data_IF_289374298642
#
_entry.id   IF_289374298642
#
_cell.length_a   1.000
_cell.length_b   1.000
_cell.length_c   1.000
_cell.angle_alpha   90.00
_cell.angle_beta   90.00
_cell.angle_gamma   90.00
#
_symmetry.space_group_name_H-M   'P 1'
#
loop_
_entity.id
_entity.type
_entity.pdbx_description
1 polymer ?
#
# COMPACT_ATOMS: atom_id res chain seq x y z
N UNK A 1 13.97 -34.13 5.91
CA UNK A 1 13.93 -33.48 7.40
C UNK A 1 13.14 -32.16 7.64
N UNK A 2 12.53 -32.10 8.98
CA UNK A 2 11.35 -31.31 9.38
C UNK A 2 12.25 -29.52 9.65
N UNK A 3 11.41 -28.81 8.77
CA UNK A 3 11.74 -27.43 9.04
C UNK A 3 10.92 -26.39 8.60
N UNK A 4 10.18 -26.66 7.59
CA UNK A 4 8.77 -26.16 7.10
C UNK A 4 7.55 -25.35 7.76
N UNK A 5 7.50 -25.42 9.13
CA UNK A 5 6.30 -25.13 10.15
C UNK A 5 6.97 -24.06 10.86
N UNK A 6 7.73 -22.93 10.54
CA UNK A 6 7.90 -21.99 11.71
C UNK A 6 7.64 -20.24 11.09
N UNK A 7 6.40 -20.08 11.55
CA UNK A 7 5.43 -18.96 11.87
C UNK A 7 4.10 -18.85 10.94
N UNK A 8 3.46 -19.67 11.17
CA UNK A 8 1.54 -19.81 11.31
C UNK A 8 1.06 -19.03 11.97
N UNK A 9 1.28 -18.16 13.37
CA UNK A 9 0.38 -16.96 13.66
C UNK A 9 1.46 -15.79 13.36
N UNK A 10 0.36 -14.68 12.80
CA UNK A 10 0.15 -13.41 12.91
C UNK A 10 -0.66 -12.55 11.98
N UNK A 11 -1.45 -13.54 11.13
CA UNK A 11 -2.10 -12.94 9.82
C UNK A 11 -3.51 -12.82 9.99
N UNK A 12 -3.70 -11.49 10.52
CA UNK A 12 -5.10 -11.10 11.46
C UNK A 12 -5.87 -10.14 10.52
N UNK A 13 -4.94 -9.42 9.43
CA UNK A 13 -5.74 -8.26 8.97
C UNK A 13 -5.52 -8.37 7.17
N UNK A 14 -5.08 -9.62 6.85
CA UNK A 14 -5.01 -9.79 5.57
C UNK A 14 -6.25 -10.72 4.96
N UNK A 15 -7.13 -10.35 4.31
CA UNK A 15 -8.84 -11.68 3.85
C UNK A 15 -8.10 -12.90 3.34
N UNK A 16 -8.83 -13.43 3.93
CA UNK A 16 -7.91 -15.32 3.44
C UNK A 16 -7.88 -15.65 2.02
N UNK A 17 -8.56 -14.90 1.50
CA UNK A 17 -8.87 -15.17 -0.19
C UNK A 17 -7.82 -14.34 -0.35
N UNK A 18 -7.78 -13.14 -0.37
CA UNK A 18 -6.13 -12.68 -0.74
C UNK A 18 -4.80 -13.31 -0.69
N UNK A 19 -4.70 -13.91 1.01
CA UNK A 19 -3.70 -14.50 1.30
C UNK A 19 -3.80 -15.88 0.02
N UNK A 20 -4.40 -16.48 -0.14
CA UNK A 20 -4.67 -18.03 -1.22
C UNK A 20 -4.48 -17.16 -2.53
N UNK A 21 -5.16 -16.39 -2.77
CA UNK A 21 -4.62 -15.63 -3.80
C UNK A 21 -2.80 -15.40 -3.90
N UNK A 22 -2.20 -15.05 -3.57
CA UNK A 22 -0.87 -14.48 -3.14
C UNK A 22 0.30 -15.65 -3.18
N UNK A 23 -0.46 -16.50 -2.75
CA UNK A 23 0.05 -17.63 -2.38
C UNK A 23 0.36 -18.83 -4.12
N UNK A 24 -0.81 -18.53 -4.63
CA UNK A 24 -0.74 -19.01 -5.81
C UNK A 24 -0.09 -18.22 -6.91
N UNK A 25 0.07 -17.16 -6.47
CA UNK A 25 0.78 -15.76 -7.22
C UNK A 25 2.45 -16.45 -7.34
N UNK A 26 3.13 -17.58 -6.59
CA UNK A 26 4.06 -17.47 -5.49
C UNK A 26 4.66 -16.46 -5.03
N UNK A 27 3.91 -16.47 -3.33
CA UNK A 27 4.53 -15.25 -2.10
C UNK A 27 6.21 -15.07 -2.28
N UNK A 28 6.51 -14.26 -2.55
CA UNK A 28 7.32 -13.76 -1.80
C UNK A 28 8.03 -13.27 -0.53
N UNK A 29 6.69 -12.58 -0.50
CA UNK A 29 6.98 -11.66 1.22
C UNK A 29 5.60 -11.43 1.72
N UNK A 30 5.50 -11.65 2.92
CA UNK A 30 3.62 -10.78 3.39
C UNK A 30 4.22 -10.18 4.81
N UNK A 31 3.78 -9.45 4.97
CA UNK A 31 4.04 -8.32 6.34
C UNK A 31 2.65 -7.47 6.38
N UNK A 32 1.74 -8.32 7.08
CA UNK A 32 0.39 -8.45 8.14
C UNK A 32 0.49 -6.99 9.25
N UNK A 33 -0.23 -6.28 9.44
CA UNK A 33 -0.62 -5.48 10.85
C UNK A 33 0.82 -4.83 11.01
N UNK A 34 0.90 -3.81 9.85
CA UNK A 34 2.28 -2.99 10.27
C UNK A 34 1.80 -2.08 10.35
N UNK A 35 3.17 -0.94 10.95
CA UNK A 35 2.65 0.38 11.13
C UNK A 35 2.56 1.13 9.93
N UNK A 36 1.51 1.83 9.48
CA UNK A 36 1.44 3.16 8.21
C UNK A 36 1.26 4.14 8.95
N UNK A 37 2.55 4.84 8.41
CA UNK A 37 2.62 6.68 8.66
C UNK A 37 1.56 7.31 7.36
N UNK A 38 0.85 8.08 8.00
CA UNK A 38 0.35 8.74 6.43
C UNK A 38 0.91 10.14 6.93
N UNK A 39 1.35 10.99 5.72
CA UNK A 39 1.49 12.30 5.77
C UNK A 39 0.80 12.68 4.51
N UNK A 40 -0.29 13.90 4.71
CA UNK A 40 -1.26 14.49 4.17
C UNK A 40 -0.73 16.02 4.18
N UNK A 41 -0.85 16.52 3.20
CA UNK A 41 -0.68 17.75 2.79
C UNK A 41 -1.19 18.36 1.53
N UNK A 42 -2.27 19.55 1.37
CA UNK A 42 -2.82 19.48 0.18
C UNK A 42 -4.36 19.65 0.52
N UNK A 43 -5.09 19.95 -0.44
CA UNK A 43 -6.50 19.58 -0.39
C UNK A 43 -6.84 18.39 -1.50
N UNK A 44 -8.32 18.25 -0.83
CA UNK A 44 -9.85 17.16 -1.38
C UNK A 44 -10.59 17.19 -1.02
N UNK A 45 -11.09 17.64 -1.82
CA UNK A 45 -12.83 17.79 -1.83
C UNK A 45 -13.27 18.03 -0.16
N UNK A 46 -13.46 18.23 0.37
CA UNK A 46 -14.47 18.64 2.20
C UNK A 46 -13.58 18.10 3.42
N UNK A 47 -11.78 18.05 2.25
CA UNK A 47 -10.93 18.09 3.34
C UNK A 47 -9.40 19.76 3.00
N UNK A 48 -8.87 19.79 3.73
CA UNK A 48 -7.35 20.61 3.70
C UNK A 48 -6.81 20.52 5.14
N UNK A 49 -5.27 20.33 4.39
CA UNK A 49 -4.12 20.14 5.47
C UNK A 49 -3.26 20.35 4.69
N UNK A 50 -2.38 21.55 6.16
CA UNK A 50 -0.81 22.33 5.88
C UNK A 50 -0.03 21.04 6.07
N UNK A 51 -0.54 20.33 6.92
CA UNK A 51 0.55 18.97 6.85
C UNK A 51 -0.22 18.40 7.90
N UNK A 52 -1.14 17.37 7.79
CA UNK A 52 -1.42 16.23 8.29
C UNK A 52 -0.78 15.20 8.40
N UNK A 53 -0.72 14.09 9.79
CA UNK A 53 -0.01 13.03 10.10
C UNK A 53 -0.89 12.19 10.76
N UNK A 54 -1.13 11.09 10.36
CA UNK A 54 -2.05 9.95 10.92
C UNK A 54 -1.65 8.72 11.00
N UNK A 55 -1.69 7.92 12.01
CA UNK A 55 -0.97 6.48 12.21
C UNK A 55 -2.20 5.47 11.91
N UNK A 56 -1.47 4.60 11.52
CA UNK A 56 -2.99 3.38 10.47
C UNK A 56 -2.17 2.02 11.05
N UNK A 57 -3.01 0.92 10.65
CA UNK A 57 -2.19 -0.48 10.57
C UNK A 57 -2.80 -1.00 9.36
N UNK A 58 -1.69 -1.45 8.70
CA UNK A 58 -2.31 -1.81 6.92
C UNK A 58 -1.86 -3.34 6.67
N UNK A 59 -1.27 -3.96 5.92
CA UNK A 59 -0.39 -4.59 5.50
C UNK A 59 0.18 -4.56 3.73
N UNK A 60 0.90 -5.02 3.87
CA UNK A 60 1.87 -5.25 2.67
C UNK A 60 2.13 -6.42 2.15
N UNK A 61 2.01 -7.00 0.83
CA UNK A 61 2.61 -8.03 0.05
C UNK A 61 3.05 -8.39 -1.39
N UNK A 62 4.62 -8.66 -1.81
CA UNK A 62 5.32 -9.15 -2.27
C UNK A 62 4.67 -10.70 -3.26
N UNK A 63 3.97 -10.79 -3.96
CA UNK A 63 4.22 -11.85 -4.89
C UNK A 63 5.05 -12.37 -6.70
N UNK A 64 5.18 -12.75 -6.85
CA UNK A 64 5.94 -12.62 -8.22
C UNK A 64 5.42 -12.27 -9.42
N UNK A 65 3.82 -12.32 -9.09
CA UNK A 65 2.87 -11.70 -9.92
C UNK A 65 2.60 -9.90 -9.70
N UNK A 66 2.50 -9.66 -8.48
CA UNK A 66 2.41 -8.26 -8.09
C UNK A 66 2.98 -7.71 -6.84
N UNK A 67 2.66 -6.18 -6.98
CA UNK A 67 2.71 -5.44 -5.13
C UNK A 67 1.14 -5.21 -5.19
N UNK A 68 1.27 -5.48 -3.78
CA UNK A 68 -0.05 -5.45 -3.08
C UNK A 68 -0.38 -4.71 -1.34
N UNK A 69 -0.48 -3.91 -1.34
CA UNK A 69 -1.10 -3.17 0.01
C UNK A 69 -2.22 -2.07 0.78
N UNK A 70 -2.66 -2.66 1.49
CA UNK A 70 -3.86 -2.71 2.24
C UNK A 70 -3.78 -1.07 2.99
N UNK A 71 -4.71 -0.64 3.24
CA UNK A 71 -4.68 0.77 4.28
C UNK A 71 -6.20 0.76 4.44
N UNK A 72 -6.45 0.82 5.45
CA UNK A 72 -7.72 0.80 6.59
C UNK A 72 -8.39 2.44 6.35
N UNK A 73 -9.64 1.75 5.45
CA UNK A 73 -10.56 2.91 4.30
C UNK A 73 -11.44 2.32 5.73
N UNK A 74 -12.05 3.54 6.04
CA UNK A 74 -13.51 3.34 6.60
C UNK A 74 -14.18 2.96 5.25
N UNK A 75 -15.42 1.84 5.93
CA UNK A 75 -16.45 1.49 4.71
C UNK A 75 -16.10 0.67 3.63
N UNK A 76 -14.58 0.32 3.72
CA UNK A 76 -14.14 -0.51 1.95
C UNK A 76 -13.57 -1.00 2.62
N UNK A 77 -13.37 -2.41 2.84
CA UNK A 77 -12.38 -3.50 3.20
C UNK A 77 -11.23 -4.10 2.34
N UNK A 78 -11.60 -3.70 0.69
CA UNK A 78 -10.94 -4.10 -0.59
C UNK A 78 -9.81 -3.06 -0.81
N UNK A 79 -10.67 -2.20 -0.40
CA UNK A 79 -9.94 -0.82 -0.92
C UNK A 79 -8.23 -0.79 -0.60
N UNK A 80 -7.85 -0.95 -1.33
CA UNK A 80 -5.77 -1.17 -1.50
C UNK A 80 -5.47 0.63 -1.97
N UNK A 81 -4.00 0.30 -0.89
CA UNK A 81 -3.52 1.72 -1.37
C UNK A 81 -2.73 1.90 -2.63
N UNK A 82 -2.03 -0.19 -3.23
CA UNK A 82 -1.98 -0.31 -4.13
C UNK A 82 -2.34 -1.60 -4.59
N UNK A 83 -2.56 -2.12 -6.04
CA UNK A 83 -2.43 -3.71 -6.32
C UNK A 83 -2.42 -3.37 -7.61
N UNK A 84 -1.11 -3.95 -8.50
CA UNK A 84 -0.52 -3.20 -9.64
C UNK A 84 0.51 -5.01 -10.06
N UNK A 85 0.60 -5.13 -11.36
CA UNK A 85 1.71 -5.76 -11.61
C UNK A 85 2.90 -5.55 -11.67
N UNK A 86 3.91 -5.90 -11.71
CA UNK A 86 5.47 -5.45 -11.70
C UNK A 86 5.49 -4.53 -12.75
N UNK A 87 5.02 -4.78 -13.94
CA UNK A 87 5.13 -3.99 -14.81
C UNK A 87 4.46 -2.79 -15.19
N UNK A 88 3.95 -2.35 -14.47
CA UNK A 88 2.97 -1.03 -14.42
C UNK A 88 4.14 -0.02 -13.48
N UNK A 89 4.21 1.11 -14.99
CA UNK A 89 5.17 2.29 -14.87
C UNK A 89 4.85 3.42 -15.34
N UNK A 90 3.08 3.61 -14.96
CA UNK A 90 2.50 4.62 -15.27
C UNK A 90 2.00 5.01 -13.89
N UNK A 91 1.26 6.31 -14.18
CA UNK A 91 0.29 6.77 -12.71
C UNK A 91 1.01 8.14 -12.11
N UNK A 92 0.22 8.79 -10.93
CA UNK A 92 0.31 9.68 -10.47
C UNK A 92 1.01 9.11 -9.00
N UNK A 93 0.94 8.05 -8.41
CA UNK A 93 1.84 7.47 -7.56
C UNK A 93 2.89 7.03 -7.66
N UNK A 94 3.93 6.88 -7.27
CA UNK A 94 5.31 5.89 -6.78
C UNK A 94 5.26 5.08 -5.40
N UNK A 95 5.46 3.85 -5.75
CA UNK A 95 5.95 2.83 -4.90
C UNK A 95 7.43 2.82 -5.00
N UNK A 96 8.14 2.42 -3.82
CA UNK A 96 9.66 2.76 -3.57
C UNK A 96 9.72 1.30 -1.95
N UNK A 97 10.75 0.51 -1.85
CA UNK A 97 10.91 -0.41 -1.61
C UNK A 97 12.06 -0.91 -0.69
N UNK A 98 12.08 -0.77 -0.12
CA UNK A 98 13.30 -0.41 0.97
C UNK A 98 13.48 -1.59 2.06
N UNK A 99 14.63 -2.11 2.61
CA UNK A 99 14.85 -2.52 3.90
C UNK A 99 13.95 -1.80 4.97
N UNK A 100 13.68 -0.77 5.09
CA UNK A 100 12.56 -0.62 6.11
C UNK A 100 11.15 -0.33 5.93
N UNK A 101 11.20 -0.85 4.84
CA UNK A 101 9.65 -1.54 4.16
C UNK A 101 9.23 -0.72 3.07
N UNK A 102 7.85 -0.25 2.73
CA UNK A 102 7.62 0.17 1.79
C UNK A 102 6.62 1.87 1.56
N UNK A 103 7.17 2.34 0.98
CA UNK A 103 7.13 3.66 0.69
C UNK A 103 5.94 4.12 -0.61
N UNK A 104 4.83 4.44 -0.41
CA UNK A 104 3.86 5.29 -1.30
C UNK A 104 4.23 6.57 -1.77
N UNK A 105 4.28 7.28 -2.40
CA UNK A 105 4.31 8.69 -2.51
C UNK A 105 2.98 9.01 -3.79
N UNK A 106 2.59 10.10 -3.30
CA UNK A 106 0.40 10.20 -4.52
C UNK A 106 1.14 11.74 -4.64
N UNK A 107 1.27 11.83 -5.74
CA UNK A 107 0.65 13.23 -6.41
C UNK A 107 -0.78 13.37 -6.37
N UNK A 108 -0.96 14.45 -5.82
CA UNK A 108 -2.68 14.73 -5.42
C UNK A 108 -3.52 14.93 -7.18
N UNK A 109 -2.87 16.13 -7.10
CA UNK A 109 -3.18 16.68 -8.89
C UNK A 109 -3.12 15.83 -10.42
N UNK A 110 -2.22 14.69 -10.00
CA UNK A 110 -2.05 13.61 -11.04
C UNK A 110 -3.06 12.45 -10.38
N UNK A 111 -4.34 12.81 -9.37
CA UNK A 111 -4.73 11.86 -9.56
C UNK A 111 -6.34 12.11 -10.01
N UNK A 112 -6.83 13.33 -9.48
CA UNK A 112 -8.19 14.19 -9.32
C UNK A 112 -7.08 15.80 -10.10
N UNK A 113 -8.25 16.43 -11.01
CA UNK A 113 -7.71 17.67 -10.92
C UNK A 113 -8.55 18.80 -9.96
N UNK A 114 -9.50 18.53 -9.49
CA UNK A 114 -9.78 18.86 -8.32
C UNK A 114 -9.07 19.00 -6.72
N UNK A 115 -7.75 17.67 -6.51
CA UNK A 115 -6.79 17.85 -5.87
C UNK A 115 -5.98 18.84 -5.69
N UNK A 116 -4.96 19.05 -4.75
CA UNK A 116 -3.67 20.07 -4.96
C UNK A 116 -3.13 18.48 -3.58
N UNK A 117 -1.78 19.39 -3.57
CA UNK A 117 -0.64 18.64 -2.88
C UNK A 117 -0.27 17.23 -2.78
N UNK A 118 0.33 16.52 -1.59
CA UNK A 118 0.56 15.13 -1.96
C UNK A 118 0.07 14.43 -0.30
N UNK A 119 -0.17 12.84 -0.53
CA UNK A 119 -0.04 11.92 0.34
C UNK A 119 0.83 11.20 0.66
N UNK A 120 1.88 10.75 1.12
CA UNK A 120 2.52 9.64 1.81
C UNK A 120 2.13 8.82 2.81
N UNK A 121 2.57 7.56 2.26
CA UNK A 121 2.29 6.10 3.17
C UNK A 121 3.52 5.47 3.28
N UNK A 122 3.48 5.65 4.94
CA UNK A 122 4.92 4.55 5.05
C UNK A 122 4.94 3.36 5.86
N UNK A 123 4.82 2.29 5.09
CA UNK A 123 4.80 0.75 5.76
C UNK A 123 6.40 0.90 6.21
N UNK A 124 6.13 -0.09 7.73
CA UNK A 124 6.97 0.27 8.56
C UNK A 124 7.32 -1.43 8.88
N UNK A 125 7.73 -1.74 8.04
CA UNK A 125 8.02 -3.66 8.48
C UNK A 125 9.58 -3.67 7.84
N UNK A 126 10.13 -4.64 8.74
CA UNK A 126 11.93 -4.57 7.87
C UNK A 126 11.55 -5.70 6.51
N UNK A 127 12.09 -5.46 5.72
CA UNK A 127 12.49 -6.34 4.54
C UNK A 127 13.33 -6.70 4.23
N UNK A 128 13.86 -8.38 4.44
CA UNK A 128 15.16 -8.66 4.18
C UNK A 128 15.95 -8.52 2.79
N UNK A 129 17.24 -9.00 2.90
CA UNK A 129 17.87 -8.45 1.73
C UNK A 129 17.66 -9.32 1.23
N UNK A 130 17.51 -11.07 1.32
CA UNK A 130 17.20 -11.85 -0.08
C UNK A 130 15.59 -11.77 -0.72
N UNK A 131 15.05 -11.19 -0.54
CA UNK A 131 13.35 -10.67 -0.20
C UNK A 131 13.94 -9.32 -1.44
N UNK A 132 14.21 -8.12 -0.98
CA UNK A 132 14.83 -7.38 -2.04
C UNK A 132 15.28 -7.87 -3.42
N UNK A 133 16.44 -8.63 -3.22
CA UNK A 133 17.44 -9.49 -4.21
C UNK A 133 16.11 -10.23 -5.30
N UNK A 134 15.05 -10.86 -4.80
CA UNK A 134 14.18 -11.48 -5.52
C UNK A 134 13.31 -10.89 -6.28
N UNK A 135 13.09 -9.57 -5.98
CA UNK A 135 11.74 -8.63 -6.42
C UNK A 135 12.12 -8.13 -7.97
N UNK A 136 11.59 -8.26 -9.16
CA UNK A 136 11.68 -7.58 -10.16
C UNK A 136 12.32 -6.58 -10.08
N UNK A 137 11.43 -5.18 -9.50
CA UNK A 137 11.97 -3.91 -9.25
C UNK A 137 12.04 -3.44 -8.03
N UNK A 138 12.19 -2.39 -7.19
CA UNK A 138 12.58 -1.67 -5.92
C UNK A 138 11.32 -0.71 -6.08
N UNK A 139 10.99 -0.05 -7.64
CA UNK A 139 10.40 1.07 -7.41
C UNK A 139 9.35 0.95 -8.65
N UNK A 140 8.53 1.02 -8.85
CA UNK A 140 7.49 1.63 -9.73
C UNK A 140 6.59 2.86 -9.77
N UNK A 141 5.82 3.04 -10.89
CA UNK A 141 4.14 3.83 -10.64
C UNK A 141 3.60 3.32 -11.02
N UNK A 142 2.27 3.54 -10.60
CA UNK A 142 0.63 3.30 -10.89
C UNK A 142 -0.28 4.30 -10.77
N UNK A 143 -1.45 3.53 -11.32
CA UNK A 143 -2.53 5.02 -11.47
C UNK A 143 -3.30 4.49 -9.74
N UNK A 144 -3.75 5.62 -9.18
CA UNK A 144 -4.36 6.00 -8.20
C UNK A 144 -6.01 6.04 -8.15
N UNK A 145 -7.04 5.36 -7.27
CA UNK A 145 -8.69 5.62 -7.76
C UNK A 145 -8.67 6.52 -6.53
N UNK A 146 -8.87 7.94 -7.03
CA UNK A 146 -9.85 8.75 -6.57
C UNK A 146 -10.14 8.50 -5.33
N UNK A 147 -11.07 7.25 -5.02
CA UNK A 147 -11.86 7.04 -3.99
C UNK A 147 -10.77 6.80 -2.64
N UNK A 148 -9.43 6.03 -2.93
CA UNK A 148 -8.89 5.73 -1.98
C UNK A 148 -8.31 7.22 -1.83
N UNK A 149 -8.25 7.84 -2.45
CA UNK A 149 -7.49 9.33 -1.92
C UNK A 149 -8.26 9.82 -0.89
N UNK A 150 -9.38 9.98 -1.14
CA UNK A 150 -11.25 10.50 -0.28
C UNK A 150 -10.82 9.63 1.01
N UNK A 151 -11.36 8.18 1.25
CA UNK A 151 -10.75 7.85 2.17
C UNK A 151 -10.05 7.65 2.83
N UNK A 152 -8.72 7.55 2.39
CA UNK A 152 -7.35 7.74 3.07
C UNK A 152 -7.42 9.57 3.23
N UNK A 153 -7.65 10.53 2.93
CA UNK A 153 -7.73 11.81 3.31
C UNK A 153 -9.30 12.01 4.88
N UNK A 154 -9.81 10.69 4.96
CA UNK A 154 -10.90 10.86 6.00
C UNK A 154 -11.82 11.22 5.64
N UNK A 155 -12.28 12.01 4.39
CA UNK A 155 -13.34 12.26 3.71
C UNK A 155 -14.19 11.08 3.14
N UNK A 156 -15.35 11.15 2.50
CA UNK A 156 -16.27 10.54 1.87
C UNK A 156 -16.38 11.36 0.40
N UNK A 157 -16.34 10.45 -0.60
CA UNK A 157 -16.49 11.24 -1.95
C UNK A 157 -18.05 11.21 -1.91
N UNK A 158 -18.36 12.56 -2.45
CA UNK A 158 -19.88 12.96 -3.09
C UNK A 158 -20.14 12.07 -4.33
N UNK A 159 -21.60 11.48 -3.45
CA UNK A 159 -22.33 10.49 -4.33
C UNK A 159 -22.63 11.57 -5.90
#
# INVERSE_FOLDING_TARGET
VLGLLRKWAQLTNVPAELHAELEAEGLIFLAGRVGVVRHFSGHVPGVFSASGVARYSGAFAFSAARLVATFPTRGDADLRSIDCPWDTNKGPAAATITRKGLLIDIDLRGVDPAFSGSMKLHYKRHVPDEVLERLPTRSLRFPVDPVFVYRAAGVRPKS
#
